data_IF_725622802755
#
_entry.id   IF_725622802755
#
_cell.length_a   1.000
_cell.length_b   1.000
_cell.length_c   1.000
_cell.angle_alpha   90.00
_cell.angle_beta   90.00
_cell.angle_gamma   90.00
#
_symmetry.space_group_name_H-M   'P 1'
#
loop_
_entity.id
_entity.type
_entity.pdbx_description
1 polymer ?
#
# COMPACT_ATOMS: atom_id res chain seq x y z
N UNK A 1 11.36 26.48 26.01
CA UNK A 1 12.13 26.24 24.73
C UNK A 1 11.48 25.12 23.99
N UNK A 2 11.04 25.46 22.88
CA UNK A 2 10.31 24.16 22.11
C UNK A 2 12.02 23.55 21.26
N UNK A 3 12.39 22.51 21.48
CA UNK A 3 13.28 21.67 20.96
C UNK A 3 13.12 21.62 19.28
N UNK A 4 13.82 21.94 18.28
CA UNK A 4 13.92 21.91 17.08
C UNK A 4 14.64 20.50 16.90
N UNK A 5 13.50 19.10 16.66
CA UNK A 5 13.93 18.24 16.61
C UNK A 5 14.90 18.09 15.42
N UNK A 6 15.19 17.37 15.10
CA UNK A 6 16.26 16.85 13.65
C UNK A 6 15.26 16.50 12.85
N UNK A 7 15.20 16.88 11.63
CA UNK A 7 14.12 16.65 10.55
C UNK A 7 14.82 15.28 9.69
N UNK A 8 13.87 13.97 10.15
CA UNK A 8 14.40 12.74 9.84
C UNK A 8 14.28 12.99 8.10
N UNK A 9 15.72 12.90 7.47
CA UNK A 9 15.43 12.69 5.78
C UNK A 9 15.44 10.99 5.67
N UNK A 10 14.39 10.61 4.82
CA UNK A 10 14.01 9.55 5.00
C UNK A 10 14.46 9.67 3.28
N UNK A 11 14.74 10.28 2.31
CA UNK A 11 14.98 9.90 1.08
C UNK A 11 16.57 9.53 1.32
N UNK A 12 17.68 10.54 2.06
CA UNK A 12 18.74 10.27 2.55
C UNK A 12 19.05 8.80 2.19
N UNK A 13 18.40 8.80 3.76
CA UNK A 13 18.45 7.25 4.79
C UNK A 13 17.69 6.10 3.57
N UNK A 14 17.12 6.54 2.75
CA UNK A 14 16.43 5.19 1.67
C UNK A 14 17.73 5.32 0.48
N UNK A 15 17.70 6.27 0.21
CA UNK A 15 19.00 6.11 -0.49
C UNK A 15 19.96 5.52 -0.34
N UNK A 16 20.25 5.51 0.94
CA UNK A 16 22.11 5.00 1.22
C UNK A 16 21.68 3.30 1.28
N UNK A 17 20.83 3.03 1.87
CA UNK A 17 19.88 1.70 2.15
C UNK A 17 20.01 1.11 0.88
N UNK A 18 19.20 1.48 -0.65
CA UNK A 18 18.95 0.64 -1.00
C UNK A 18 20.14 0.61 -2.19
N UNK A 19 21.07 1.84 -2.43
CA UNK A 19 21.65 2.28 -3.08
C UNK A 19 21.01 2.26 -5.13
N UNK A 20 21.72 1.50 -5.72
CA UNK A 20 21.57 1.48 -7.43
C UNK A 20 20.50 0.87 -7.29
N UNK A 21 19.78 0.01 -6.32
CA UNK A 21 18.76 -0.86 -6.64
C UNK A 21 17.18 -0.09 -5.84
N UNK A 22 17.11 1.35 -6.18
CA UNK A 22 16.54 1.80 -5.70
C UNK A 22 15.10 1.90 -6.23
N UNK A 23 13.54 1.28 -5.86
CA UNK A 23 12.43 1.33 -6.60
C UNK A 23 11.90 2.52 -6.70
N UNK A 24 11.47 3.15 -7.83
CA UNK A 24 10.61 4.44 -8.19
C UNK A 24 9.49 5.13 -6.79
N UNK A 25 8.91 3.77 -6.98
CA UNK A 25 7.71 3.67 -5.76
C UNK A 25 8.10 3.86 -3.91
N UNK A 26 9.33 3.09 -3.72
CA UNK A 26 10.40 3.66 -2.42
C UNK A 26 10.75 4.39 -2.34
N UNK A 27 11.31 4.96 -3.50
CA UNK A 27 11.58 6.76 -3.36
C UNK A 27 10.43 7.67 -3.39
N UNK A 28 9.26 7.42 -3.88
CA UNK A 28 8.13 8.19 -4.19
C UNK A 28 7.53 8.21 -2.50
N UNK A 29 7.58 6.78 -1.79
CA UNK A 29 7.04 6.28 -0.11
C UNK A 29 8.11 7.39 0.36
N UNK A 30 9.54 7.60 0.15
CA UNK A 30 10.08 8.34 1.03
C UNK A 30 10.39 9.48 0.64
N UNK A 31 9.87 10.18 -0.13
CA UNK A 31 9.46 11.47 -0.30
C UNK A 31 8.15 12.14 0.37
N UNK A 32 7.37 11.12 0.50
CA UNK A 32 5.95 11.71 1.48
C UNK A 32 5.91 11.70 2.57
N UNK A 33 7.13 10.56 3.14
CA UNK A 33 7.50 10.68 4.22
C UNK A 33 8.43 11.62 4.97
N UNK A 34 8.72 12.25 3.98
CA UNK A 34 9.86 13.53 4.62
C UNK A 34 8.75 14.93 4.29
N UNK A 35 8.06 15.02 3.61
CA UNK A 35 6.84 15.90 3.32
C UNK A 35 5.81 15.78 4.82
N UNK A 36 5.45 14.62 5.04
CA UNK A 36 4.70 14.01 6.29
C UNK A 36 5.11 14.05 7.39
N UNK A 37 5.12 12.77 7.45
CA UNK A 37 5.82 11.78 8.83
C UNK A 37 5.74 10.20 8.43
N UNK A 38 6.60 9.42 8.77
CA UNK A 38 6.49 7.68 8.56
C UNK A 38 5.29 7.59 9.01
N UNK A 39 4.71 7.99 10.12
CA UNK A 39 3.66 7.47 10.78
C UNK A 39 2.03 7.50 9.92
N UNK A 40 2.27 9.13 9.40
CA UNK A 40 1.14 9.37 8.33
C UNK A 40 0.96 9.02 7.23
N UNK A 41 2.13 8.83 6.77
CA UNK A 41 2.80 7.69 5.09
C UNK A 41 2.39 6.30 5.59
N UNK A 42 2.28 5.88 6.66
CA UNK A 42 2.19 4.51 6.64
C UNK A 42 0.77 4.27 6.57
N UNK A 43 0.02 4.95 7.30
CA UNK A 43 -1.91 4.80 7.70
C UNK A 43 -2.03 5.40 5.51
N UNK A 44 -1.36 6.21 5.46
CA UNK A 44 -1.63 6.48 3.83
C UNK A 44 -2.28 5.67 3.12
N UNK A 45 -1.33 4.40 3.46
CA UNK A 45 -0.97 3.52 2.47
C UNK A 45 -1.86 2.11 3.26
N UNK A 46 -2.35 2.30 4.74
CA UNK A 46 -2.21 1.16 4.76
C UNK A 46 -1.72 -0.17 5.28
N UNK A 47 -0.17 0.61 6.35
CA UNK A 47 0.33 -0.10 6.72
C UNK A 47 0.94 -0.16 7.70
N UNK A 48 1.64 -0.14 8.72
CA UNK A 48 2.00 0.49 10.17
C UNK A 48 3.65 0.97 9.63
N UNK A 49 3.65 1.71 10.48
CA UNK A 49 5.08 2.73 10.60
C UNK A 49 6.42 1.37 10.62
N UNK A 50 6.71 0.33 11.33
CA UNK A 50 7.23 -0.57 11.66
C UNK A 50 7.46 -0.93 9.69
N UNK A 51 6.83 -1.18 9.27
CA UNK A 51 7.09 -2.21 7.67
C UNK A 51 7.39 -1.23 7.00
N UNK A 52 6.60 0.45 7.47
CA UNK A 52 7.75 1.34 6.46
C UNK A 52 9.20 1.54 6.71
N UNK A 53 9.65 1.71 7.98
CA UNK A 53 11.31 1.69 8.22
C UNK A 53 11.83 0.12 8.00
N UNK A 54 11.24 -1.23 7.84
CA UNK A 54 11.55 -2.03 7.34
C UNK A 54 11.61 -1.88 6.09
N UNK A 55 11.51 -1.46 4.81
CA UNK A 55 11.21 -1.22 3.30
C UNK A 55 12.05 -0.04 3.57
N UNK A 56 12.06 1.30 4.10
CA UNK A 56 13.16 1.84 4.35
C UNK A 56 14.51 1.63 4.48
N UNK A 57 15.00 1.04 4.92
CA UNK A 57 15.52 -0.03 5.16
C UNK A 57 16.34 -1.17 4.15
N UNK A 58 15.83 -1.28 3.52
CA UNK A 58 15.76 -2.50 2.40
C UNK A 58 16.15 -3.78 2.97
N UNK A 59 15.48 -4.26 3.88
CA UNK A 59 15.18 -5.38 5.35
C UNK A 59 14.00 -5.98 5.54
N UNK A 60 12.71 -5.48 4.48
CA UNK A 60 11.22 -6.36 4.84
C UNK A 60 11.53 -7.58 4.05
N UNK A 61 10.67 -8.20 4.49
CA UNK A 61 11.03 -9.46 3.81
C UNK A 61 9.28 -10.08 3.28
N UNK A 62 8.55 -9.27 3.73
CA UNK A 62 7.00 -9.41 3.53
C UNK A 62 6.65 -9.38 2.32
N UNK A 63 5.27 -9.49 1.85
CA UNK A 63 4.82 -9.32 0.51
C UNK A 63 5.50 -7.62 -0.36
N UNK A 64 6.31 -7.74 -0.96
CA UNK A 64 6.81 -6.16 -1.31
C UNK A 64 6.15 -5.78 -2.33
N UNK A 65 5.24 -6.81 -3.03
CA UNK A 65 4.65 -6.75 -4.60
C UNK A 65 3.10 -5.95 -4.01
N UNK A 66 2.74 -6.22 -3.25
CA UNK A 66 1.46 -5.93 -2.34
C UNK A 66 1.77 -4.45 -1.93
N UNK A 67 2.89 -3.83 -0.93
CA UNK A 67 3.27 -3.06 -0.42
C UNK A 67 3.35 -1.59 -1.50
N UNK A 68 4.05 -2.23 -2.88
CA UNK A 68 4.05 -1.18 -3.93
C UNK A 68 2.80 -1.14 -4.63
N UNK A 69 1.80 -2.20 -4.95
CA UNK A 69 0.70 -1.58 -5.27
C UNK A 69 0.18 -0.73 -4.61
N UNK A 70 -0.13 -0.76 -3.26
CA UNK A 70 -0.58 0.21 -2.32
C UNK A 70 0.20 1.50 -2.68
N UNK A 71 1.48 1.72 -2.75
CA UNK A 71 2.19 3.31 -2.94
C UNK A 71 1.76 3.61 -4.10
N UNK A 72 1.49 2.61 -5.34
CA UNK A 72 1.29 3.44 -6.78
C UNK A 72 0.21 3.61 -6.44
N UNK A 73 -0.92 3.04 -5.74
CA UNK A 73 -2.08 3.41 -6.25
C UNK A 73 -2.50 4.45 -4.83
N UNK A 74 -1.99 5.17 -3.85
CA UNK A 74 -2.11 6.12 -3.17
C UNK A 74 -1.10 7.52 -3.03
N UNK A 75 0.17 6.65 -3.70
CA UNK A 75 0.80 7.80 -3.93
C UNK A 75 1.20 8.29 -5.59
N UNK A 76 1.38 7.78 -6.73
CA UNK A 76 1.63 7.54 -7.63
C UNK A 76 0.27 7.73 -8.81
N UNK A 77 -1.03 7.54 -8.48
CA UNK A 77 -2.62 7.94 -9.10
C UNK A 77 -2.32 6.47 -9.81
N UNK A 78 -2.09 5.31 -9.42
CA UNK A 78 -2.24 4.06 -10.14
C UNK A 78 -3.78 4.03 -10.16
N UNK A 79 -4.32 3.43 -11.37
CA UNK A 79 -5.89 3.23 -11.06
C UNK A 79 -5.94 2.09 -11.76
N UNK A 80 -7.26 1.35 -11.30
CA UNK A 80 -7.98 0.06 -12.34
C UNK A 80 -9.00 0.11 -12.29
N UNK A 81 -9.80 -0.40 -13.18
CA UNK A 81 -11.20 -0.65 -13.87
C UNK A 81 -11.63 -1.85 -12.95
N UNK A 82 -12.36 -1.30 -11.92
CA UNK A 82 -13.42 -2.51 -11.13
C UNK A 82 -14.69 -2.32 -11.79
N UNK A 83 -15.23 -4.19 -11.92
CA UNK A 83 -16.58 -4.05 -12.88
C UNK A 83 -17.59 -3.55 -11.93
N UNK A 84 -17.76 -3.17 -10.49
CA UNK A 84 -18.64 -2.78 -9.42
C UNK A 84 -18.66 -1.22 -9.64
N UNK A 85 -17.60 -0.79 -9.21
CA UNK A 85 -17.30 1.21 -8.60
C UNK A 85 -16.80 1.71 -10.06
N UNK A 86 -16.55 1.37 -11.12
CA UNK A 86 -15.63 1.67 -12.24
C UNK A 86 -13.91 2.16 -11.85
N UNK A 87 -13.35 3.33 -12.17
CA UNK A 87 -12.31 3.39 -11.94
C UNK A 87 -12.06 3.81 -10.74
N UNK A 88 -11.16 3.11 -10.12
CA UNK A 88 -10.61 3.40 -8.54
C UNK A 88 -9.59 3.65 -8.45
N UNK A 89 -8.58 3.75 -7.48
CA UNK A 89 -7.25 3.62 -6.91
C UNK A 89 -7.04 2.16 -6.73
N UNK A 90 -5.43 2.09 -6.92
CA UNK A 90 -4.84 0.46 -6.73
C UNK A 90 -5.01 -0.06 -5.36
N UNK A 91 -4.82 1.42 -4.18
CA UNK A 91 -5.14 0.84 -2.74
C UNK A 91 -6.27 0.47 -2.47
N UNK A 92 -7.18 1.45 -2.96
CA UNK A 92 -8.98 1.60 -2.65
C UNK A 92 -9.71 0.15 -3.19
N UNK A 93 -8.65 -0.50 -4.02
CA UNK A 93 -8.98 -1.76 -4.86
C UNK A 93 -8.68 -3.03 -3.64
N UNK A 94 -7.34 -2.66 -3.62
CA UNK A 94 -6.80 -3.70 -2.11
C UNK A 94 -7.83 -3.71 -1.26
N UNK A 95 -8.35 -2.55 -0.40
CA UNK A 95 -9.48 -2.22 0.61
C UNK A 95 -10.50 -2.94 0.40
N UNK A 96 -11.43 -2.95 -1.14
CA UNK A 96 -12.44 -3.22 -1.14
C UNK A 96 -12.40 -4.88 -1.11
N UNK A 97 -11.24 -5.50 -1.99
CA UNK A 97 -11.42 -7.17 -1.49
C UNK A 97 -11.21 -7.65 0.04
N UNK A 98 -10.25 -6.64 0.95
CA UNK A 98 -10.19 -7.23 2.51
C UNK A 98 -11.47 -7.30 3.05
N UNK A 99 -12.45 -6.60 2.56
CA UNK A 99 -13.71 -6.50 3.35
C UNK A 99 -14.59 -7.43 3.22
N UNK A 100 -14.84 -7.76 3.84
CA UNK A 100 -16.35 -8.64 4.05
C UNK A 100 -17.54 -8.52 3.62
N UNK A 101 -18.13 -9.30 3.62
CA UNK A 101 -19.97 -9.16 3.24
C UNK A 101 -21.03 -9.42 4.66
N UNK A 102 -21.72 -8.46 5.09
CA UNK A 102 -22.16 -8.69 6.25
C UNK A 102 -23.79 -8.53 6.30
N UNK A 103 -23.86 -8.31 4.24
CA UNK A 103 -25.23 -8.46 3.72
C UNK A 103 -26.12 -7.13 3.88
N UNK A 104 -25.84 -6.42 4.30
CA UNK A 104 -26.06 -4.90 5.02
C UNK A 104 -26.21 -3.88 3.70
N UNK A 105 -25.46 -4.29 2.45
CA UNK A 105 -24.83 -3.24 1.79
C UNK A 105 -25.04 -4.03 0.44
N UNK A 106 -26.13 -4.04 -0.21
CA UNK A 106 -25.82 -4.42 -1.85
C UNK A 106 -24.81 -3.84 -2.92
N UNK A 107 -24.03 -3.30 -2.74
CA UNK A 107 -22.80 -2.56 -3.63
C UNK A 107 -22.06 -3.34 -2.51
N UNK A 108 -21.82 -3.24 -1.17
CA UNK A 108 -20.67 -4.58 -0.70
C UNK A 108 -20.76 -5.85 -1.37
N UNK A 109 -22.00 -6.32 -1.04
CA UNK A 109 -21.92 -7.94 -1.75
C UNK A 109 -22.09 -8.24 -3.29
N UNK A 110 -21.86 -7.50 -4.14
CA UNK A 110 -21.43 -6.78 -5.42
C UNK A 110 -20.04 -7.07 -5.55
N UNK A 111 -19.29 -5.95 -4.76
CA UNK A 111 -18.46 -6.49 -4.55
C UNK A 111 -17.21 -7.13 -3.82
N UNK A 112 -18.01 -8.11 -2.93
CA UNK A 112 -17.32 -9.05 -1.94
C UNK A 112 -17.12 -10.35 -3.53
N UNK A 113 -18.80 -10.24 -4.33
CA UNK A 113 -18.53 -11.79 -5.37
C UNK A 113 -17.61 -11.43 -6.35
N UNK A 114 -17.69 -10.10 -6.99
CA UNK A 114 -16.45 -9.78 -7.99
C UNK A 114 -15.36 -10.10 -7.37
N UNK A 115 -14.94 -9.43 -6.27
CA UNK A 115 -13.41 -9.68 -5.65
C UNK A 115 -12.92 -11.59 -6.10
N UNK A 116 -13.98 -12.19 -5.73
CA UNK A 116 -13.71 -13.51 -5.28
C UNK A 116 -14.30 -14.53 -6.25
N UNK A 117 -14.88 -13.81 -7.83
CA UNK A 117 -14.35 -14.58 -8.90
C UNK A 117 -13.86 -13.92 -9.80
N UNK A 118 -14.03 -13.38 -10.83
CA UNK A 118 -13.13 -13.74 -12.35
C UNK A 118 -12.24 -11.98 -12.17
N UNK A 119 -12.22 -11.02 -11.15
CA UNK A 119 -11.78 -10.30 -11.12
C UNK A 119 -10.11 -10.11 -11.56
N UNK A 120 -9.41 -9.65 -12.37
CA UNK A 120 -8.10 -9.83 -13.24
C UNK A 120 -7.42 -8.83 -11.83
N UNK A 121 -7.76 -8.08 -10.91
CA UNK A 121 -6.86 -7.16 -10.28
C UNK A 121 -7.08 -7.69 -8.87
N UNK A 122 -7.69 -9.09 -8.11
CA UNK A 122 -7.75 -9.64 -7.06
C UNK A 122 -6.63 -10.68 -6.90
N UNK A 123 -6.09 -10.02 -5.74
CA UNK A 123 -5.18 -10.81 -4.84
C UNK A 123 -5.47 -11.39 -3.51
N UNK A 124 -7.04 -12.13 -3.80
CA UNK A 124 -7.31 -13.20 -2.64
C UNK A 124 -6.88 -14.61 -3.08
N UNK A 125 -6.85 -14.64 -4.47
CA UNK A 125 -6.65 -16.54 -4.76
C UNK A 125 -5.20 -16.96 -3.89
N UNK A 126 -4.42 -15.94 -4.47
CA UNK A 126 -3.14 -16.11 -3.76
C UNK A 126 -3.10 -16.34 -2.01
N UNK A 127 -4.38 -15.82 -1.81
CA UNK A 127 -3.95 -15.92 0.29
C UNK A 127 -4.70 -17.00 0.42
N UNK A 128 -5.68 -18.24 -0.37
CA UNK A 128 -6.08 -19.38 0.31
C UNK A 128 -5.24 -20.48 0.28
N UNK A 129 -3.74 -20.25 -0.50
CA UNK A 129 -2.84 -21.50 -1.42
C UNK A 129 -2.01 -21.25 0.48
N UNK A 130 -1.73 -20.20 0.99
CA UNK A 130 -0.31 -19.94 1.90
C UNK A 130 -1.30 -20.29 3.54
N UNK A 131 -1.73 -21.76 3.90
CA UNK A 131 -1.87 -22.37 4.96
C UNK A 131 -1.30 -23.84 5.35
N UNK A 132 -0.50 -23.74 6.57
CA UNK A 132 -0.42 -25.01 6.85
C UNK A 132 -1.47 -25.98 7.53
#
# INVERSE_FOLDING_TARGET
MTSASKRIDFVANTAAAWGDALPDWVAELAREATRTTATRTARRIGYSPAVLSAVFAAKYQGNMKTVEARVRGALMGLTVDCPVVGEIGRDRCLDQQRMGNTGASSIRARLYRACRGDCQHSNLKEADDAQP
#
